data_IF_980888068776
#
_entry.id   IF_980888068776
#
_cell.length_a   1.000
_cell.length_b   1.000
_cell.length_c   1.000
_cell.angle_alpha   90.00
_cell.angle_beta   90.00
_cell.angle_gamma   90.00
#
_symmetry.space_group_name_H-M   'P 1'
#
loop_
_entity.id
_entity.type
_entity.pdbx_description
1 polymer ?
#
# COMPACT_ATOMS: atom_id res chain seq x y z
N UNK A 1 14.94 -21.18 31.80
CA UNK A 1 14.49 -21.19 30.61
C UNK A 1 12.80 -19.83 31.04
N UNK A 2 13.31 -18.32 30.64
CA UNK A 2 11.99 -17.39 30.82
C UNK A 2 11.02 -18.11 29.44
N UNK A 3 9.84 -18.47 30.14
CA UNK A 3 8.94 -18.70 29.29
C UNK A 3 8.61 -17.63 28.52
N UNK A 4 8.55 -17.70 27.20
CA UNK A 4 8.27 -16.34 26.23
C UNK A 4 6.76 -16.27 26.29
N UNK A 5 6.59 -14.98 27.07
CA UNK A 5 4.92 -14.65 26.96
C UNK A 5 4.58 -13.75 25.76
N UNK A 6 5.18 -14.69 24.34
CA UNK A 6 4.22 -14.38 23.54
C UNK A 6 2.61 -14.60 23.21
N UNK A 7 1.99 -13.50 22.81
CA UNK A 7 0.68 -13.32 22.13
C UNK A 7 -0.09 -14.53 21.77
N UNK A 8 0.56 -14.80 20.86
CA UNK A 8 0.54 -15.77 19.24
C UNK A 8 1.79 -15.73 18.57
N UNK A 9 1.93 -16.76 17.58
CA UNK A 9 2.58 -16.63 16.50
C UNK A 9 2.61 -15.29 15.43
N UNK A 10 3.74 -14.51 15.47
CA UNK A 10 3.55 -13.25 14.30
C UNK A 10 3.19 -13.86 13.12
N UNK A 11 3.43 -14.80 12.83
CA UNK A 11 3.44 -15.08 11.35
C UNK A 11 2.06 -15.85 10.79
N UNK A 12 1.73 -16.62 11.71
CA UNK A 12 0.26 -16.93 11.73
C UNK A 12 -0.37 -15.69 11.84
N UNK A 13 -0.44 -14.71 12.84
CA UNK A 13 -0.95 -13.30 12.85
C UNK A 13 -0.92 -12.83 11.41
N UNK A 14 0.02 -12.63 10.82
CA UNK A 14 0.34 -11.92 9.90
C UNK A 14 -0.41 -12.75 8.85
N UNK A 15 -0.55 -13.99 8.45
CA UNK A 15 -1.34 -14.71 7.39
C UNK A 15 -2.52 -14.43 7.73
N UNK A 16 -3.25 -14.63 8.77
CA UNK A 16 -4.77 -14.20 8.91
C UNK A 16 -4.74 -12.97 8.75
N UNK A 17 -4.46 -12.40 9.05
CA UNK A 17 -4.55 -10.95 8.36
C UNK A 17 -4.83 -10.41 7.42
N UNK A 18 -3.83 -11.78 6.25
CA UNK A 18 -3.42 -11.18 4.80
C UNK A 18 -4.74 -12.13 4.08
N UNK A 19 -5.07 -12.91 4.63
CA UNK A 19 -7.08 -13.72 4.32
C UNK A 19 -7.92 -12.44 4.69
N UNK A 20 -8.16 -12.28 5.71
CA UNK A 20 -8.98 -11.83 6.49
C UNK A 20 -9.09 -10.32 7.43
N UNK A 21 -9.03 -9.33 6.34
CA UNK A 21 -8.68 -7.82 7.33
C UNK A 21 -8.74 -7.75 9.05
N UNK A 22 -7.96 -7.73 10.24
CA UNK A 22 -8.00 -7.60 11.40
C UNK A 22 -8.20 -9.83 12.11
N UNK A 23 -8.24 -10.27 11.13
CA UNK A 23 -8.16 -11.89 11.53
C UNK A 23 -7.31 -12.40 12.47
N UNK A 24 -5.84 -11.63 12.65
CA UNK A 24 -4.65 -12.14 13.11
C UNK A 24 -4.63 -10.74 14.26
N UNK A 25 -5.55 -10.05 14.31
CA UNK A 25 -5.71 -9.05 15.48
C UNK A 25 -7.04 -9.77 16.78
N UNK A 26 -7.61 -10.77 16.29
CA UNK A 26 -8.90 -11.32 16.57
C UNK A 26 -8.44 -12.50 16.97
N UNK A 27 -7.01 -13.44 16.81
CA UNK A 27 -6.23 -14.19 17.16
C UNK A 27 -5.27 -13.73 18.02
N UNK A 28 -4.64 -12.93 18.12
CA UNK A 28 -4.37 -11.81 19.50
C UNK A 28 -5.18 -11.25 20.77
N UNK A 29 -6.68 -11.85 20.48
CA UNK A 29 -7.56 -11.56 21.39
C UNK A 29 -7.87 -10.13 21.51
N UNK A 30 -7.76 -9.01 20.66
CA UNK A 30 -8.39 -8.03 20.32
C UNK A 30 -9.79 -7.93 19.74
N UNK A 31 -10.69 -8.04 19.43
CA UNK A 31 -11.86 -8.54 18.74
C UNK A 31 -12.40 -7.20 18.67
N UNK A 32 -12.27 -6.25 19.05
CA UNK A 32 -12.82 -4.36 19.22
C UNK A 32 -12.59 -3.90 18.03
N UNK A 33 -11.27 -4.20 18.66
CA UNK A 33 -9.69 -3.52 16.87
C UNK A 33 -9.77 -4.04 15.59
N UNK A 34 -10.19 -5.98 15.60
CA UNK A 34 -10.37 -6.87 14.50
C UNK A 34 -11.51 -6.62 13.48
N UNK A 35 -12.59 -6.36 14.35
CA UNK A 35 -14.09 -5.36 14.04
C UNK A 35 -13.96 -4.41 13.09
N UNK A 36 -13.37 -3.33 13.94
CA UNK A 36 -13.10 -1.86 13.28
C UNK A 36 -11.90 -2.20 11.97
N UNK A 37 -11.24 -2.50 12.00
CA UNK A 37 -10.25 -3.29 11.18
C UNK A 37 -10.38 -3.89 9.83
N UNK A 38 -11.28 -4.52 9.94
CA UNK A 38 -12.82 -5.80 9.45
C UNK A 38 -13.55 -4.66 8.47
N UNK A 39 -13.98 -4.34 9.25
CA UNK A 39 -15.27 -3.03 8.26
C UNK A 39 -14.68 -2.10 7.85
N UNK A 40 -13.47 -1.78 8.17
CA UNK A 40 -12.90 -0.01 7.32
C UNK A 40 -12.21 -0.79 6.37
N UNK A 41 -11.16 -1.80 6.16
CA UNK A 41 -10.70 -2.32 5.03
C UNK A 41 -11.51 -3.18 4.29
N UNK A 42 -12.74 -4.01 4.58
CA UNK A 42 -13.37 -4.55 3.35
C UNK A 42 -14.66 -3.60 3.11
N UNK A 43 -14.93 -2.83 3.87
CA UNK A 43 -15.61 -1.96 3.32
C UNK A 43 -15.38 -0.69 2.31
N UNK A 44 -14.05 -0.05 2.25
CA UNK A 44 -13.59 0.48 1.05
C UNK A 44 -13.82 -0.40 0.20
N UNK A 45 -12.89 -2.27 0.30
CA UNK A 45 -13.02 -2.79 -0.70
C UNK A 45 -13.90 -2.91 -1.63
N UNK A 46 -15.36 -3.15 -0.51
CA UNK A 46 -16.46 -3.73 -1.25
C UNK A 46 -16.94 -2.28 -1.92
N UNK A 47 -16.71 -1.11 -1.35
CA UNK A 47 -17.52 0.21 -1.92
C UNK A 47 -16.24 0.31 -3.43
N UNK A 48 -15.20 0.03 -2.89
CA UNK A 48 -14.76 0.18 -4.63
C UNK A 48 -15.16 -0.99 -5.48
N UNK A 49 -15.70 -1.75 -5.13
CA UNK A 49 -16.16 -3.62 -5.74
C UNK A 49 -17.68 -2.72 -6.26
N UNK A 50 -17.87 -1.98 -5.78
CA UNK A 50 -19.76 -2.02 -5.96
C UNK A 50 -19.39 -0.52 -7.26
N UNK A 51 -18.62 0.45 -6.79
CA UNK A 51 -18.43 1.35 -7.83
C UNK A 51 -17.83 1.17 -9.24
N UNK A 52 -17.31 0.40 -9.43
CA UNK A 52 -16.62 -0.44 -10.27
C UNK A 52 -17.50 -1.50 -10.72
N UNK A 53 -18.82 -2.07 -10.68
CA UNK A 53 -19.18 -3.09 -11.41
C UNK A 53 -18.45 -4.30 -11.00
N UNK A 54 -17.37 -4.40 -10.35
CA UNK A 54 -16.67 -5.20 -10.23
C UNK A 54 -15.43 -5.44 -11.27
N UNK A 55 -15.58 -4.83 -12.22
CA UNK A 55 -14.87 -4.90 -13.17
C UNK A 55 -13.47 -3.88 -13.61
N UNK A 56 -12.45 -3.93 -12.17
CA UNK A 56 -11.45 -3.31 -12.25
C UNK A 56 -10.41 -3.87 -13.03
N UNK A 57 -10.65 -5.24 -13.36
CA UNK A 57 -9.21 -6.05 -14.02
C UNK A 57 -9.99 -6.40 -15.23
N UNK A 58 -10.88 -6.20 -15.83
CA UNK A 58 -11.77 -6.08 -17.27
C UNK A 58 -10.39 -5.06 -18.28
N UNK A 59 -10.07 -4.23 -17.17
CA UNK A 59 -9.17 -2.97 -17.98
C UNK A 59 -8.03 -3.68 -18.35
N UNK A 60 -7.47 -4.87 -18.27
CA UNK A 60 -6.04 -5.08 -18.27
C UNK A 60 -6.23 -5.59 -20.13
N UNK A 61 -5.44 -5.37 -20.96
CA UNK A 61 -5.52 -5.76 -22.21
C UNK A 61 -5.44 -7.56 -22.53
N UNK A 62 -6.18 -7.88 -23.09
CA UNK A 62 -6.32 -9.42 -23.30
C UNK A 62 -4.82 -10.23 -23.16
N UNK A 63 -3.88 -9.51 -23.54
CA UNK A 63 -2.35 -10.54 -23.13
C UNK A 63 -2.00 -9.96 -22.05
N UNK A 64 -2.76 -9.32 -20.88
CA UNK A 64 -1.87 -9.49 -20.02
C UNK A 64 -2.69 -10.27 -19.14
N UNK A 65 -4.04 -10.60 -18.92
CA UNK A 65 -5.10 -11.46 -18.59
C UNK A 65 -4.33 -12.95 -18.09
N UNK A 66 -3.85 -12.96 -16.95
CA UNK A 66 -3.48 -14.22 -16.46
C UNK A 66 -3.91 -13.91 -15.03
N UNK A 67 -4.52 -15.63 -14.47
CA UNK A 67 -4.33 -15.75 -13.41
C UNK A 67 -3.43 -15.13 -12.22
N UNK A 68 -2.08 -14.77 -12.60
CA UNK A 68 -0.91 -14.14 -11.70
C UNK A 68 -1.37 -12.74 -11.87
N UNK A 69 -1.99 -11.98 -12.92
CA UNK A 69 -2.84 -10.93 -12.83
C UNK A 69 -2.48 -9.67 -11.35
N UNK A 70 -3.90 -10.55 -10.98
CA UNK A 70 -4.51 -9.70 -10.03
C UNK A 70 -3.23 -9.88 -8.64
N UNK A 71 -2.44 -10.46 -8.76
CA UNK A 71 -1.71 -10.79 -7.10
C UNK A 71 -0.43 -9.17 -7.68
N UNK A 72 -0.22 -8.86 -8.52
CA UNK A 72 0.72 -7.97 -8.92
C UNK A 72 -0.21 -6.55 -8.89
N UNK A 73 -1.36 -6.51 -8.29
CA UNK A 73 -1.84 -5.30 -8.25
C UNK A 73 -1.54 -4.96 -6.73
N UNK A 74 -2.00 -3.84 -5.80
CA UNK A 74 -1.88 -3.01 -4.92
C UNK A 74 -2.90 -4.25 -4.02
N UNK A 75 -4.37 -4.22 -4.70
CA UNK A 75 -5.46 -5.25 -4.07
C UNK A 75 -4.81 -6.72 -3.34
N UNK A 76 -3.70 -6.99 -4.27
CA UNK A 76 -3.06 -8.49 -3.23
C UNK A 76 -2.70 -8.26 -1.89
N UNK A 77 -2.57 -7.03 -1.79
CA UNK A 77 -2.32 -6.77 0.38
C UNK A 77 -3.97 -7.45 0.57
N UNK A 78 -5.10 -7.55 0.15
CA UNK A 78 -6.13 -7.91 0.98
C UNK A 78 -6.62 -9.44 -0.37
N UNK A 79 -5.83 -10.60 0.33
CA UNK A 79 -5.66 -11.67 -0.60
C UNK A 79 -7.60 -12.41 -0.17
N UNK A 80 -7.98 -12.25 0.48
CA UNK A 80 -9.20 -12.68 0.64
C UNK A 80 -10.35 -12.25 -0.62
N UNK A 81 -10.51 -10.82 -0.49
CA UNK A 81 -11.33 -9.94 -1.05
C UNK A 81 -10.86 -9.85 -2.52
N UNK A 82 -9.08 -10.28 -2.63
CA UNK A 82 -9.03 -10.25 -4.51
C UNK A 82 -9.64 -11.80 -5.04
N UNK A 83 -9.50 -12.77 -4.29
CA UNK A 83 -9.78 -14.01 -4.61
C UNK A 83 -11.22 -13.83 -5.05
N UNK A 84 -11.86 -13.43 -3.71
CA UNK A 84 -13.60 -13.29 -3.68
C UNK A 84 -13.63 -12.50 -5.46
N UNK A 85 -13.06 -11.45 -5.90
CA UNK A 85 -13.26 -10.35 -6.94
C UNK A 85 -13.09 -11.13 -7.70
N UNK A 86 -11.61 -12.06 -8.19
CA UNK A 86 -11.02 -13.17 -9.28
C UNK A 86 -12.00 -14.16 -9.86
N UNK A 87 -12.97 -14.37 -8.26
CA UNK A 87 -14.06 -15.51 -8.46
C UNK A 87 -15.05 -15.44 -8.96
N UNK A 88 -15.38 -14.21 -9.13
CA UNK A 88 -16.98 -13.58 -9.06
C UNK A 88 -16.91 -12.93 -10.46
N UNK A 89 -16.26 -12.01 -11.03
CA UNK A 89 -15.96 -10.83 -11.80
C UNK A 89 -15.17 -11.68 -13.14
N UNK A 90 -13.45 -12.19 -12.41
CA UNK A 90 -12.93 -12.48 -13.31
C UNK A 90 -12.53 -10.99 -14.10
N UNK A 91 -12.29 -11.60 -15.72
CA UNK A 91 -11.92 -10.36 -16.36
C UNK A 91 -12.89 -9.93 -17.64
N UNK A 92 -14.33 -10.33 -17.22
CA UNK A 92 -15.29 -9.77 -18.02
C UNK A 92 -15.55 -10.74 -18.96
N UNK A 93 -17.11 -10.67 -20.09
CA UNK A 93 -16.89 -11.30 -21.23
C UNK A 93 -15.69 -11.04 -22.49
N UNK A 94 -15.25 -10.05 -22.56
CA UNK A 94 -14.39 -9.68 -23.11
C UNK A 94 -15.32 -8.71 -24.96
N UNK A 95 -16.56 -8.56 -24.63
CA UNK A 95 -17.46 -7.78 -25.37
C UNK A 95 -16.94 -6.53 -24.87
N UNK A 96 -16.81 -5.51 -26.04
CA UNK A 96 -16.77 -3.94 -25.91
C UNK A 96 -18.02 -3.75 -24.80
N UNK A 97 -17.78 -2.92 -23.80
CA UNK A 97 -18.67 -2.33 -22.52
C UNK A 97 -18.32 -0.97 -22.38
N UNK A 98 -19.10 0.17 -22.35
CA UNK A 98 -18.86 1.48 -21.19
C UNK A 98 -18.12 1.16 -20.10
N UNK A 99 -17.41 2.11 -19.39
CA UNK A 99 -16.89 1.77 -18.27
C UNK A 99 -17.53 2.59 -17.15
N UNK A 100 -18.12 2.45 -16.30
CA UNK A 100 -18.90 3.13 -15.20
C UNK A 100 -18.08 4.32 -14.99
N UNK A 101 -18.66 5.90 -14.60
CA UNK A 101 -18.09 7.11 -14.90
C UNK A 101 -17.45 6.81 -13.42
N UNK A 102 -17.93 5.96 -12.72
CA UNK A 102 -17.03 5.66 -10.96
C UNK A 102 -15.49 4.44 -10.86
N UNK A 103 -15.53 4.09 -11.98
CA UNK A 103 -14.60 3.06 -12.56
C UNK A 103 -13.19 3.28 -11.82
N UNK A 104 -12.55 4.54 -12.15
CA UNK A 104 -11.32 4.76 -11.42
C UNK A 104 -11.34 4.89 -9.82
N UNK A 105 -12.39 5.78 -9.61
CA UNK A 105 -12.32 5.71 -8.05
C UNK A 105 -12.71 4.27 -7.27
N UNK A 106 -13.20 3.74 -8.07
CA UNK A 106 -13.27 2.20 -7.68
C UNK A 106 -12.11 1.01 -7.50
N UNK A 107 -11.55 1.80 -8.72
CA UNK A 107 -10.43 0.90 -8.44
C UNK A 107 -8.92 1.43 -7.74
N UNK A 108 -9.09 2.96 -7.16
CA UNK A 108 -8.40 3.50 -5.91
C UNK A 108 -8.76 2.68 -4.66
N UNK A 109 -10.21 2.74 -4.68
CA UNK A 109 -10.75 2.03 -3.62
C UNK A 109 -10.12 0.54 -2.37
N UNK A 110 -10.52 -0.05 -3.60
CA UNK A 110 -9.68 -1.61 -3.65
C UNK A 110 -7.98 -1.48 -3.73
N UNK A 111 -7.52 -0.61 -3.84
CA UNK A 111 -5.94 -0.70 -4.21
C UNK A 111 -5.46 -0.41 -2.78
N UNK A 112 -6.65 0.88 -2.00
CA UNK A 112 -6.70 1.13 -0.53
C UNK A 112 -7.04 0.05 0.16
N UNK A 113 -7.82 -0.46 0.32
CA UNK A 113 -7.92 -2.25 0.72
C UNK A 113 -6.82 -2.78 0.94
N UNK A 114 -6.20 -2.91 -0.49
CA UNK A 114 -5.28 -3.98 -0.11
C UNK A 114 -3.77 -3.48 0.54
N UNK A 115 -3.16 -2.25 0.52
CA UNK A 115 -2.35 -1.37 1.11
C UNK A 115 -2.85 -1.32 2.57
N UNK A 116 -4.01 -1.00 3.08
CA UNK A 116 -4.52 -0.70 4.51
C UNK A 116 -4.21 -2.24 5.29
N UNK A 117 -4.43 -3.51 4.34
CA UNK A 117 -4.50 -4.47 5.43
C UNK A 117 -3.27 -4.86 5.15
N UNK A 118 -2.05 -4.54 4.14
CA UNK A 118 -0.62 -4.80 4.42
C UNK A 118 -0.02 -4.12 5.95
N UNK A 119 -0.53 -2.75 5.97
CA UNK A 119 -0.13 -2.12 7.35
C UNK A 119 -0.77 -2.77 8.48
N UNK A 120 -1.67 -3.43 8.76
CA UNK A 120 -2.42 -4.18 9.53
C UNK A 120 -2.06 -5.87 9.31
N UNK A 121 -1.25 -5.90 8.62
CA UNK A 121 -0.69 -7.19 8.45
C UNK A 121 0.87 -7.40 9.81
N UNK A 122 1.40 -6.13 8.96
CA UNK A 122 2.62 -5.76 9.77
C UNK A 122 2.15 -5.27 11.48
N UNK A 123 1.36 -4.70 11.56
CA UNK A 123 0.84 -4.51 12.91
C UNK A 123 0.83 -5.66 13.82
N UNK A 124 -0.26 -6.77 13.20
CA UNK A 124 -0.49 -7.77 13.91
C UNK A 124 0.38 -8.70 14.23
N UNK A 125 1.50 -8.90 13.21
CA UNK A 125 3.11 -9.32 13.26
C UNK A 125 3.70 -8.83 14.50
N UNK A 126 3.98 -7.25 14.91
CA UNK A 126 4.66 -6.56 15.73
C UNK A 126 3.76 -6.52 16.71
N UNK A 127 2.36 -6.84 16.96
CA UNK A 127 1.73 -6.82 18.32
C UNK A 127 1.84 -8.47 18.73
N UNK A 128 1.95 -9.23 17.87
CA UNK A 128 2.37 -10.82 18.61
C UNK A 128 3.79 -10.77 18.94
N UNK A 129 5.10 -9.97 18.71
CA UNK A 129 6.20 -10.31 19.03
C UNK A 129 6.05 -8.89 20.40
N UNK A 130 5.52 -8.02 20.67
CA UNK A 130 4.96 -6.94 21.66
C UNK A 130 5.07 -7.79 22.93
N UNK A 131 5.68 -7.78 23.92
CA UNK A 131 5.78 -8.35 25.62
C UNK A 131 5.34 -7.50 26.75
N UNK A 132 5.65 -5.90 26.10
CA UNK A 132 5.51 -5.00 27.27
C UNK A 132 4.74 -3.52 26.38
N UNK A 133 3.80 -3.51 26.87
CA UNK A 133 3.32 -1.62 26.80
C UNK A 133 4.84 -0.67 26.26
N UNK A 134 5.22 -0.02 25.32
CA UNK A 134 6.07 1.16 25.05
C UNK A 134 5.39 2.03 24.72
N UNK A 135 6.08 3.20 25.01
CA UNK A 135 5.70 4.66 24.44
C UNK A 135 6.30 5.01 23.35
N UNK A 136 5.33 5.45 22.22
CA UNK A 136 5.95 5.65 20.97
C UNK A 136 5.04 5.71 19.78
N UNK A 137 5.71 6.27 18.31
CA UNK A 137 4.78 6.13 17.36
C UNK A 137 5.04 4.59 17.11
N UNK A 138 4.05 4.39 17.31
CA UNK A 138 3.97 2.71 16.68
C UNK A 138 4.07 2.63 15.03
N UNK A 139 5.17 1.36 15.10
CA UNK A 139 5.51 0.53 13.59
C UNK A 139 4.73 1.14 12.16
N UNK A 140 3.50 0.96 12.31
CA UNK A 140 2.03 1.04 11.25
C UNK A 140 1.73 2.01 10.90
N UNK A 141 1.60 2.79 12.12
CA UNK A 141 1.60 4.35 11.77
C UNK A 141 2.43 5.37 11.57
N UNK A 142 3.98 5.08 12.09
CA UNK A 142 4.87 5.36 10.61
C UNK A 142 4.58 4.95 9.42
N UNK A 143 4.91 3.95 9.31
CA UNK A 143 4.95 3.73 8.02
C UNK A 143 3.57 4.06 7.46
N UNK A 144 2.66 4.10 8.12
CA UNK A 144 1.28 4.53 6.95
C UNK A 144 0.81 5.78 6.86
N UNK A 145 1.66 7.03 7.82
CA UNK A 145 2.32 8.17 7.32
C UNK A 145 3.17 8.78 6.68
N UNK A 146 4.47 7.76 6.04
CA UNK A 146 5.09 8.04 5.01
C UNK A 146 4.50 7.52 4.04
N UNK A 147 3.67 6.66 3.69
CA UNK A 147 2.46 6.08 2.75
C UNK A 147 2.07 7.19 2.32
N UNK A 148 1.04 7.57 3.22
CA UNK A 148 0.03 8.86 2.81
C UNK A 148 0.92 10.39 2.22
N UNK A 149 1.83 10.96 3.06
CA UNK A 149 2.99 11.78 2.84
C UNK A 149 4.11 11.12 2.52
N UNK A 150 4.81 10.78 1.42
CA UNK A 150 6.29 10.76 1.35
C UNK A 150 7.19 11.43 2.57
N UNK A 151 7.81 10.95 3.58
CA UNK A 151 8.51 11.23 4.55
C UNK A 151 7.95 11.63 5.86
N UNK A 152 6.87 11.73 5.99
CA UNK A 152 6.21 12.34 7.04
C UNK A 152 5.73 11.39 8.39
N UNK A 153 6.44 10.06 7.88
CA UNK A 153 6.57 9.49 9.25
C UNK A 153 7.52 9.37 9.76
N UNK A 154 8.66 9.96 9.05
CA UNK A 154 10.14 9.97 9.90
C UNK A 154 10.12 11.45 10.53
N UNK A 155 9.29 12.84 10.16
CA UNK A 155 8.99 13.91 10.87
C UNK A 155 8.36 13.76 11.77
N UNK A 156 7.40 12.84 12.09
CA UNK A 156 6.81 12.25 13.05
C UNK A 156 7.68 11.62 14.23
N UNK A 157 8.66 10.91 13.68
CA UNK A 157 9.89 10.30 14.83
C UNK A 157 10.63 11.91 15.15
N UNK A 158 10.39 12.79 14.71
CA UNK A 158 11.45 13.72 14.96
C UNK A 158 13.00 13.74 14.04
N UNK A 159 13.07 12.71 12.96
CA UNK A 159 13.48 13.00 12.13
C UNK A 159 13.39 13.79 11.08
N UNK A 160 13.05 15.09 11.38
CA UNK A 160 12.69 16.22 10.39
C UNK A 160 12.95 16.86 8.70
N UNK A 161 14.65 16.65 8.74
CA UNK A 161 15.47 17.40 8.06
C UNK A 161 15.23 15.79 6.67
N UNK A 162 15.46 14.75 7.42
CA UNK A 162 15.08 13.64 6.38
C UNK A 162 14.47 13.29 5.67
N UNK A 163 13.27 13.11 6.85
CA UNK A 163 11.88 13.22 5.78
C UNK A 163 11.44 14.48 5.11
N UNK A 164 11.69 15.40 5.06
CA UNK A 164 11.46 16.97 4.39
C UNK A 164 12.28 16.92 2.49
N UNK A 165 13.83 15.59 3.34
CA UNK A 165 14.66 15.67 1.89
C UNK A 165 13.62 14.38 1.01
N UNK A 166 13.55 13.47 1.83
CA UNK A 166 13.11 12.19 1.22
C UNK A 166 11.89 12.66 0.34
N UNK A 167 10.53 13.82 1.33
CA UNK A 167 9.39 14.31 0.40
C UNK A 167 10.13 15.24 -0.98
N UNK A 168 10.89 16.20 -0.40
CA UNK A 168 11.43 16.63 -2.09
C UNK A 168 11.93 15.74 -2.95
N UNK A 169 12.49 14.59 -3.02
CA UNK A 169 13.35 13.59 -3.39
C UNK A 169 12.12 12.91 -4.66
N UNK A 170 11.08 12.26 -3.74
CA UNK A 170 10.22 11.71 -3.90
C UNK A 170 8.86 12.46 -4.88
N UNK A 171 8.68 13.13 -4.58
CA UNK A 171 7.81 14.18 -5.18
C UNK A 171 8.05 14.78 -6.19
N UNK A 172 9.13 15.17 -6.16
CA UNK A 172 10.16 16.07 -7.02
C UNK A 172 10.19 15.16 -8.23
N UNK A 173 10.23 13.64 -8.15
CA UNK A 173 11.28 12.60 -8.96
C UNK A 173 9.47 12.73 -9.99
N UNK A 174 8.57 12.31 -9.45
CA UNK A 174 7.18 12.54 -9.55
C UNK A 174 6.56 13.40 -10.28
N UNK A 175 6.68 14.15 -10.09
CA UNK A 175 6.20 15.59 -10.77
C UNK A 175 6.93 15.75 -11.92
N UNK A 176 8.33 15.78 -11.97
CA UNK A 176 9.33 15.38 -12.93
C UNK A 176 8.79 14.31 -14.25
N UNK A 177 8.69 13.00 -13.69
CA UNK A 177 7.77 12.22 -14.59
C UNK A 177 6.67 12.35 -15.27
N UNK A 178 5.55 13.06 -14.02
CA UNK A 178 4.09 13.22 -14.67
C UNK A 178 4.39 14.16 -15.49
N UNK A 179 4.76 15.66 -14.99
CA UNK A 179 4.82 16.48 -16.49
C UNK A 179 5.45 16.27 -17.66
N UNK A 180 6.41 15.50 -17.69
CA UNK A 180 7.23 15.02 -19.02
C UNK A 180 6.29 13.48 -19.70
N UNK A 181 5.07 13.30 -18.71
CA UNK A 181 4.62 12.24 -19.79
C UNK A 181 3.07 13.20 -19.74
N UNK A 182 2.80 14.19 -19.31
CA UNK A 182 1.60 15.32 -19.53
C UNK A 182 0.50 14.30 -18.20
N UNK A 183 0.68 13.59 -17.45
CA UNK A 183 -0.56 13.33 -16.80
C UNK A 183 -0.72 11.89 -17.65
N UNK A 184 -0.21 11.24 -18.78
CA UNK A 184 -0.52 10.21 -19.69
C UNK A 184 -0.50 9.06 -18.57
N UNK A 185 1.29 9.04 -17.83
CA UNK A 185 1.52 7.97 -17.10
C UNK A 185 0.51 7.38 -15.93
N UNK A 186 -0.44 8.27 -15.43
CA UNK A 186 -0.66 7.80 -14.22
C UNK A 186 -2.40 7.25 -14.02
N UNK A 187 -2.76 6.99 -15.97
CA UNK A 187 -3.62 6.43 -16.02
C UNK A 187 -3.62 5.23 -16.14
N UNK A 188 -4.14 4.17 -15.01
CA UNK A 188 -4.18 2.69 -14.39
C UNK A 188 -4.97 1.78 -15.70
N UNK A 189 -5.69 2.08 -16.52
CA UNK A 189 -5.97 1.94 -17.83
C UNK A 189 -4.58 1.57 -18.86
N UNK A 190 -3.84 2.36 -18.67
CA UNK A 190 -3.01 2.02 -19.87
C UNK A 190 -1.56 1.70 -19.05
N UNK A 191 -1.52 2.03 -17.80
CA UNK A 191 -0.25 1.70 -16.93
C UNK A 191 -0.44 0.69 -15.98
N UNK A 192 -1.53 -0.12 -16.06
CA UNK A 192 -1.78 -1.22 -15.08
C UNK A 192 -1.07 -1.62 -13.63
N UNK A 193 0.34 -1.94 -14.36
CA UNK A 193 1.46 -2.62 -13.18
C UNK A 193 2.42 -0.88 -12.69
N UNK A 194 2.36 -0.43 -13.45
CA UNK A 194 3.20 1.02 -13.19
C UNK A 194 2.33 1.76 -12.02
N UNK A 195 1.30 2.02 -12.42
CA UNK A 195 0.52 2.27 -11.89
C UNK A 195 -0.01 1.90 -10.30
N UNK A 196 0.04 0.79 -10.05
CA UNK A 196 0.40 0.07 -8.93
C UNK A 196 2.06 -0.04 -8.24
N UNK A 197 2.79 0.34 -8.65
CA UNK A 197 3.63 0.83 -8.21
C UNK A 197 3.87 2.54 -7.94
N UNK A 198 2.98 3.45 -8.57
CA UNK A 198 2.93 4.66 -8.29
C UNK A 198 1.89 5.10 -7.25
N UNK A 199 0.63 4.34 -6.95
CA UNK A 199 0.39 4.72 -5.87
C UNK A 199 0.65 4.49 -4.50
N UNK A 200 1.82 3.62 -4.08
CA UNK A 200 2.84 3.56 -3.07
C UNK A 200 3.51 4.80 -2.89
N UNK A 201 3.57 5.87 -3.76
CA UNK A 201 3.91 7.63 -3.34
C UNK A 201 2.84 8.06 -2.39
N UNK A 202 1.54 7.33 -2.38
CA UNK A 202 0.25 7.88 -1.81
C UNK A 202 -0.41 9.39 -2.36
N UNK A 203 -0.74 9.93 -1.48
CA UNK A 203 -1.49 10.92 -1.78
C UNK A 203 -1.29 11.90 -3.13
N UNK A 204 0.25 12.37 -2.94
CA UNK A 204 0.82 12.64 -4.19
C UNK A 204 0.35 12.40 -5.77
N UNK A 205 0.34 10.96 -5.48
CA UNK A 205 0.29 10.10 -7.20
C UNK A 205 -1.42 10.36 -7.29
N UNK A 206 -2.32 10.09 -5.62
CA UNK A 206 -3.38 10.12 -5.90
C UNK A 206 -4.59 10.76 -6.83
N UNK A 207 -3.54 12.30 -6.09
CA UNK A 207 -4.27 13.68 -6.30
C UNK A 207 -4.17 14.01 -7.71
N UNK A 208 -2.41 13.30 -8.21
CA UNK A 208 -2.12 13.82 -9.58
C UNK A 208 -3.06 13.15 -10.23
N UNK A 209 -3.64 11.58 -10.28
CA UNK A 209 -4.13 10.51 -11.20
C UNK A 209 -5.65 12.04 -11.39
N UNK A 210 -6.32 12.00 -10.12
CA UNK A 210 -7.74 12.88 -10.26
C UNK A 210 -7.62 13.50 -11.27
N UNK A 211 -6.84 14.69 -11.37
CA UNK A 211 -6.98 16.09 -11.73
C UNK A 211 -6.50 15.92 -13.01
N UNK A 212 -5.09 14.98 -13.73
CA UNK A 212 -4.67 14.84 -14.37
C UNK A 212 -4.63 13.76 -15.78
N UNK A 213 -4.74 12.24 -14.35
CA UNK A 213 -4.47 10.97 -15.12
C UNK A 213 -5.36 10.42 -16.12
N UNK A 214 -6.69 11.41 -16.83
CA UNK A 214 -7.81 10.93 -17.76
C UNK A 214 -8.08 11.87 -18.88
N UNK A 215 -7.12 12.08 -18.79
CA UNK A 215 -6.80 13.43 -20.06
C UNK A 215 -6.97 12.78 -21.58
N UNK A 216 -7.76 13.08 -22.26
CA UNK A 216 -7.28 12.18 -23.62
C UNK A 216 -6.09 12.44 -24.59
N UNK A 217 -5.90 11.43 -24.85
CA UNK A 217 -4.36 11.98 -26.03
C UNK A 217 -4.29 11.77 -26.99
N UNK A 218 -4.28 13.04 -28.05
CA UNK A 218 -4.24 13.70 -29.30
C UNK A 218 -3.49 13.59 -30.22
N UNK A 219 -2.17 12.87 -29.35
CA UNK A 219 -0.72 13.56 -30.05
C UNK A 219 0.04 12.36 -29.19
N UNK A 220 1.28 12.28 -29.98
CA UNK A 220 2.41 10.96 -28.94
C UNK A 220 3.20 12.23 -27.70
N UNK A 221 3.05 11.15 -26.85
CA UNK A 221 4.23 11.68 -25.57
C UNK A 221 5.49 11.86 -25.49
N UNK A 222 6.22 12.14 -26.40
CA UNK A 222 8.23 11.84 -26.65
C UNK A 222 8.77 11.34 -25.22
N UNK A 223 8.28 11.59 -24.05
CA UNK A 223 8.91 11.33 -22.62
C UNK A 223 7.89 10.08 -21.86
N UNK A 224 6.88 9.36 -22.82
CA UNK A 224 5.65 8.88 -22.19
C UNK A 224 6.34 7.72 -21.27
N UNK A 225 7.43 6.51 -21.55
CA UNK A 225 7.77 5.59 -21.07
C UNK A 225 8.95 5.85 -20.33
N UNK A 226 9.78 7.06 -19.63
CA UNK A 226 10.62 7.97 -18.85
C UNK A 226 9.61 8.07 -17.80
N UNK A 227 8.55 8.58 -18.11
CA UNK A 227 7.64 9.24 -17.24
C UNK A 227 6.85 8.15 -16.02
N UNK A 228 6.57 7.07 -17.20
CA UNK A 228 6.07 5.65 -16.41
C UNK A 228 6.71 4.88 -15.44
N UNK A 229 8.03 5.01 -16.26
CA UNK A 229 9.19 3.97 -15.39
C UNK A 229 9.78 5.47 -14.18
N UNK A 230 9.78 6.64 -14.25
CA UNK A 230 10.10 7.74 -12.74
C UNK A 230 9.24 7.19 -11.78
N UNK A 231 7.41 7.71 -12.25
CA UNK A 231 6.78 7.84 -11.78
C UNK A 231 6.14 6.62 -10.45
N UNK A 232 6.60 5.35 -11.76
CA UNK A 232 6.62 4.09 -10.50
C UNK A 232 7.79 4.06 -9.68
N UNK A 233 8.83 4.61 -9.97
CA UNK A 233 10.13 4.34 -9.23
C UNK A 233 10.18 4.90 -7.90
N UNK A 234 9.35 6.27 -8.30
CA UNK A 234 9.09 6.91 -7.19
C UNK A 234 8.31 6.30 -5.90
N UNK A 235 7.25 5.59 -6.20
CA UNK A 235 6.64 4.71 -5.59
C UNK A 235 6.84 3.94 -4.97
N UNK A 236 8.05 2.99 -5.43
CA UNK A 236 8.23 1.49 -5.09
C UNK A 236 9.81 2.42 -3.92
N UNK A 237 10.51 3.60 -4.47
CA UNK A 237 11.03 3.92 -3.31
C UNK A 237 10.64 4.70 -2.19
N UNK A 238 9.08 5.06 -2.26
CA UNK A 238 8.54 5.39 -0.77
C UNK A 238 8.22 4.18 -0.20
N UNK A 239 8.70 2.65 -0.80
CA UNK A 239 8.60 1.92 0.01
C UNK A 239 9.25 1.55 1.39
N UNK A 240 10.45 1.64 0.42
CA UNK A 240 11.98 1.48 1.40
C UNK A 240 11.78 2.81 2.35
N UNK A 241 10.88 4.23 1.86
CA UNK A 241 10.62 4.88 3.43
C UNK A 241 9.92 4.50 4.38
N UNK A 242 8.61 4.17 4.03
CA UNK A 242 8.22 3.30 4.86
C UNK A 242 8.86 2.19 5.68
N UNK A 243 9.52 1.19 4.97
CA UNK A 243 10.30 0.25 5.94
C UNK A 243 10.86 0.88 6.76
N UNK A 244 11.75 1.89 6.10
CA UNK A 244 12.92 2.85 7.34
C UNK A 244 11.80 3.60 8.23
N UNK A 245 10.78 3.76 8.41
CA UNK A 245 10.10 4.59 9.32
C UNK A 245 9.47 3.42 10.11
N UNK A 246 8.87 2.13 9.65
CA UNK A 246 8.31 1.31 10.38
C UNK A 246 9.68 0.69 11.36
N UNK A 247 10.94 0.52 10.60
CA UNK A 247 12.28 -0.39 11.25
C UNK A 247 12.77 0.68 12.62
N UNK A 248 12.82 1.87 12.18
CA UNK A 248 13.04 2.77 13.57
C UNK A 248 12.13 2.44 14.90
N UNK A 249 11.12 2.78 14.06
CA UNK A 249 9.54 3.09 15.07
C UNK A 249 9.83 1.29 16.34
N UNK A 250 10.00 0.15 14.91
CA UNK A 250 10.02 -0.82 16.01
C UNK A 250 11.37 -1.43 16.93
N UNK A 251 12.61 -0.80 16.44
CA UNK A 251 13.88 -1.04 17.35
C UNK A 251 13.50 -0.04 18.48
N UNK A 252 13.11 1.45 18.59
CA UNK A 252 12.75 1.96 19.81
C UNK A 252 11.40 1.32 20.74
N UNK A 253 11.08 0.42 19.93
CA UNK A 253 9.79 -0.63 20.91
C UNK A 253 10.60 -1.78 21.39
N UNK A 254 11.31 -2.31 21.26
CA UNK A 254 12.48 -3.70 20.98
C UNK A 254 13.31 -3.19 22.03
N UNK A 255 13.90 -1.76 22.25
CA UNK A 255 15.07 -1.38 22.82
C UNK A 255 15.94 -1.87 22.15
N UNK A 256 16.47 -1.92 21.12
CA UNK A 256 17.22 -1.94 19.90
C UNK A 256 17.86 -0.55 19.56
N UNK A 257 19.04 -0.31 18.87
CA UNK A 257 19.56 1.18 18.80
C UNK A 257 19.12 1.41 16.82
N UNK A 258 18.22 2.05 16.92
CA UNK A 258 17.47 2.39 15.60
C UNK A 258 19.10 2.65 14.62
N UNK A 259 20.17 3.28 14.77
CA UNK A 259 20.63 3.34 13.88
C UNK A 259 21.61 2.43 13.53
N UNK A 260 21.72 1.42 14.50
CA UNK A 260 22.59 0.05 14.08
C UNK A 260 21.86 -0.93 14.67
N UNK A 261 21.57 -1.93 13.58
CA UNK A 261 20.47 -3.21 13.83
C UNK A 261 20.99 -4.43 14.46
N UNK A 262 22.10 -3.92 15.45
CA UNK A 262 23.19 -4.95 16.13
C UNK A 262 22.92 -4.50 17.49
N UNK A 263 22.59 -4.78 18.51
CA UNK A 263 22.69 -4.47 20.25
C UNK A 263 24.29 -4.09 20.48
N UNK A 264 24.16 -3.23 21.15
CA UNK A 264 25.16 -3.55 22.07
C UNK A 264 25.18 -3.84 23.17
N UNK A 265 25.14 -4.64 23.23
CA UNK A 265 24.90 -6.53 24.33
C UNK A 265 25.62 -7.19 24.11
N UNK A 266 27.15 -7.02 23.64
CA UNK A 266 28.30 -8.07 24.00
C UNK A 266 29.34 -7.31 24.39
N UNK A 267 29.35 -6.17 25.11
CA UNK A 267 30.34 -5.85 26.01
C UNK A 267 30.03 -5.06 27.40
N UNK A 268 30.07 -6.42 28.02
CA UNK A 268 30.52 -6.52 29.55
C UNK A 268 30.95 -8.16 30.00
#
# INVERSE_FOLDING_TARGET
MQKNDSKGDPTVATLLTWFVPGAGHLYLGKPLFALAAFIVVEGIYLLGLWLSDGRAFEILPPEMRSQFAPFLSPESGNLGAILFQSSRFGYGTGAPAIWPSTMHLGMSLTAFGGILNVLLMSRANFDARMTRASTGLRPETAALASWVIPGLGQILQGRRLRGFLIFLLLVGLFTIGSTMGEGANLDRERHFFYWGGQVLLGLPALLAEIIHGHSPLDHEVPYHDLAVVIGCVAGLLNVLVMLDAYGWSESLHLGEDPKHGLTASNTA
#
